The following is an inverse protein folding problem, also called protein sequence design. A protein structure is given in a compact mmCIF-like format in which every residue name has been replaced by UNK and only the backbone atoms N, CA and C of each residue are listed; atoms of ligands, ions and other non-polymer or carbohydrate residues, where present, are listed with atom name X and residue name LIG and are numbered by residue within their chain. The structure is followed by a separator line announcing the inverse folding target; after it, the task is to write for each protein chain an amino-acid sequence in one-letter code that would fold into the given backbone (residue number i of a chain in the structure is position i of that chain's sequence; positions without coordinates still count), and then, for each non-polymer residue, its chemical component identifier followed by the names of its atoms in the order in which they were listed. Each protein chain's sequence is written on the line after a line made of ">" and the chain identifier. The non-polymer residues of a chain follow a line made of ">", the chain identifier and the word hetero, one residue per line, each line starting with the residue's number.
data_IF_647802397922
#
_entry.id   IF_647802397922
#
_cell.length_a   1.000
_cell.length_b   1.000
_cell.length_c   1.000
_cell.angle_alpha   90.00
_cell.angle_beta   90.00
_cell.angle_gamma   90.00
#
_symmetry.space_group_name_H-M   'P 1'
#
loop_
_entity.id
_entity.type
_entity.pdbx_description
1 polymer ?
#
# COMPACT_ATOMS: atom_id res chain seq x y z
N UNK A 1 24.64 -6.39 14.22
CA UNK A 1 23.85 -5.36 13.85
C UNK A 1 22.99 -6.22 12.74
N UNK A 2 21.42 -6.19 13.18
CA UNK A 2 20.57 -6.73 12.37
C UNK A 2 20.40 -6.03 10.68
N UNK A 3 20.27 -7.30 9.83
CA UNK A 3 19.88 -7.15 8.39
C UNK A 3 18.44 -7.23 8.40
N UNK A 4 17.99 -6.17 7.76
CA UNK A 4 16.55 -6.39 7.09
C UNK A 4 16.18 -6.31 5.92
N UNK A 5 15.08 -6.78 5.34
CA UNK A 5 14.75 -6.95 3.99
C UNK A 5 13.50 -6.20 4.09
N UNK A 6 13.12 -5.09 2.94
CA UNK A 6 11.79 -4.27 2.76
C UNK A 6 11.87 -4.67 1.44
N UNK A 7 10.40 -4.84 0.94
CA UNK A 7 9.78 -4.53 -0.33
C UNK A 7 8.95 -3.52 -0.05
N UNK A 8 9.59 -2.35 -0.68
CA UNK A 8 9.20 -1.04 -0.98
C UNK A 8 7.35 -0.56 -1.89
N UNK A 9 6.61 -0.56 -1.78
CA UNK A 9 5.35 -0.21 -2.80
C UNK A 9 5.58 1.32 -3.56
N UNK A 10 6.38 2.04 -3.04
CA UNK A 10 6.37 3.46 -3.40
C UNK A 10 8.23 3.92 -3.69
N UNK A 11 8.81 3.63 -5.03
CA UNK A 11 8.31 2.85 -6.20
C UNK A 11 8.32 1.17 -5.83
N UNK A 12 8.14 0.42 -6.21
CA UNK A 12 8.20 -0.94 -6.40
C UNK A 12 9.41 -1.02 -6.28
N UNK A 13 10.33 -1.96 -4.57
CA UNK A 13 11.67 -2.40 -4.75
C UNK A 13 11.49 -3.21 -3.34
N UNK A 14 12.57 -4.33 -4.07
CA UNK A 14 13.51 -4.94 -2.73
C UNK A 14 14.53 -4.47 -2.05
N UNK A 15 14.88 -3.98 -0.86
CA UNK A 15 15.91 -3.55 -0.77
C UNK A 15 16.47 -4.09 0.78
N UNK A 16 17.72 -4.16 0.99
CA UNK A 16 18.12 -5.00 1.88
C UNK A 16 18.77 -3.50 2.79
N UNK A 17 18.69 -3.19 4.10
CA UNK A 17 19.32 -2.13 5.24
C UNK A 17 19.80 -2.73 6.21
N UNK A 18 20.38 -1.47 6.49
CA UNK A 18 21.07 -2.03 8.02
C UNK A 18 20.26 -1.38 9.11
N UNK A 19 18.92 -0.35 8.88
CA UNK A 19 18.46 0.55 9.80
C UNK A 19 17.17 -0.16 9.75
N UNK A 20 16.15 -0.10 10.89
CA UNK A 20 15.15 -0.82 11.88
C UNK A 20 13.90 -0.20 11.18
N UNK A 21 12.69 -0.48 10.92
CA UNK A 21 12.06 -0.18 10.27
C UNK A 21 11.28 1.58 10.22
N UNK A 22 11.26 1.92 11.54
CA UNK A 22 11.32 3.81 11.52
C UNK A 22 12.64 4.17 10.82
N UNK A 23 13.67 4.06 11.41
CA UNK A 23 14.80 4.70 10.86
C UNK A 23 15.07 4.13 9.52
N UNK A 24 14.41 3.32 8.83
CA UNK A 24 14.50 2.67 7.23
C UNK A 24 13.52 3.92 6.48
N UNK A 25 11.74 3.84 7.22
CA UNK A 25 10.91 5.10 6.99
C UNK A 25 11.63 6.06 6.25
N UNK A 26 12.42 6.75 7.62
CA UNK A 26 12.42 8.12 7.72
C UNK A 26 13.50 8.34 6.63
N UNK A 27 14.23 7.65 6.76
CA UNK A 27 15.40 7.45 5.21
C UNK A 27 15.10 7.75 3.98
N UNK A 28 14.05 6.54 3.70
CA UNK A 28 13.16 7.07 2.65
C UNK A 28 12.55 7.73 2.05
N UNK A 29 11.77 8.24 2.97
CA UNK A 29 10.46 9.12 2.83
C UNK A 29 11.56 10.41 2.72
N UNK A 30 12.37 10.88 3.31
CA UNK A 30 13.14 12.20 3.42
C UNK A 30 13.99 12.83 2.52
N UNK A 31 15.02 11.81 2.41
CA UNK A 31 16.51 11.27 2.06
C UNK A 31 17.33 11.53 2.50
N UNK A 32 18.56 11.30 2.34
CA UNK A 32 19.98 11.82 2.95
C UNK A 32 19.79 13.10 3.13
N UNK A 33 19.85 14.05 4.73
CA UNK A 33 20.05 15.33 4.63
C UNK A 33 18.28 15.94 4.69
N UNK A 34 17.34 15.24 5.02
CA UNK A 34 16.21 15.62 4.58
C UNK A 34 15.41 16.86 3.65
N UNK A 35 16.38 16.70 2.46
CA UNK A 35 15.75 17.19 1.28
C UNK A 35 14.98 16.73 0.09
N UNK A 36 14.57 15.44 0.41
CA UNK A 36 13.05 14.47 -0.16
C UNK A 36 11.66 14.74 0.51
N UNK A 37 10.94 14.81 0.40
CA UNK A 37 9.75 14.82 0.35
C UNK A 37 8.73 13.66 -0.06
N UNK A 38 8.66 12.80 0.51
CA UNK A 38 7.64 11.75 -0.16
C UNK A 38 6.89 10.85 0.85
N UNK A 39 6.16 10.12 0.74
CA UNK A 39 5.26 9.07 1.67
C UNK A 39 6.22 7.97 1.05
N UNK A 40 6.56 7.22 2.13
CA UNK A 40 6.89 5.53 2.13
C UNK A 40 6.06 4.50 2.31
N UNK A 41 5.74 3.43 1.45
CA UNK A 41 4.57 2.77 1.62
C UNK A 41 5.60 1.02 1.61
N UNK A 42 6.15 0.33 2.77
CA UNK A 42 6.66 -1.17 2.59
C UNK A 42 6.48 -1.85 3.85
N UNK A 43 6.91 -3.36 3.31
CA UNK A 43 6.53 -4.20 4.34
C UNK A 43 8.24 -4.61 4.46
N UNK A 44 8.06 -5.20 5.95
CA UNK A 44 9.00 -6.25 5.92
C UNK A 44 8.77 -7.29 5.65
N UNK A 45 10.07 -7.77 5.21
CA UNK A 45 10.39 -9.26 4.70
C UNK A 45 11.20 -10.20 5.41
N UNK A 46 10.53 -11.27 5.62
CA UNK A 46 12.05 -12.43 6.46
C UNK A 46 13.08 -12.27 6.05
N UNK A 47 14.34 -12.08 6.24
CA UNK A 47 15.52 -11.89 5.97
C UNK A 47 16.18 -13.01 5.74
N UNK A 48 15.29 -14.17 5.64
CA UNK A 48 16.00 -15.74 5.57
C UNK A 48 14.99 -15.72 3.99
N UNK A 49 14.25 -15.15 3.24
CA UNK A 49 13.77 -15.11 2.18
C UNK A 49 14.79 -15.55 1.24
N UNK A 50 14.67 -16.40 0.33
CA UNK A 50 15.63 -16.52 -0.87
C UNK A 50 14.75 -17.19 -2.03
N UNK A 51 15.43 -16.14 -3.72
CA UNK A 51 14.13 -16.44 -4.32
C UNK A 51 15.49 -16.56 -5.93
N UNK A 52 15.47 -17.09 -6.32
CA UNK A 52 16.76 -17.58 -7.92
C UNK A 52 16.69 -15.93 -8.46
N UNK A 53 15.21 -14.97 -8.50
CA UNK A 53 15.13 -13.86 -9.07
C UNK A 53 16.08 -12.48 -8.39
N UNK A 54 16.38 -12.91 -7.17
CA UNK A 54 16.87 -11.85 -6.28
C UNK A 54 18.59 -12.72 -5.42
N UNK A 55 19.65 -11.73 -5.73
CA UNK A 55 20.72 -11.71 -5.02
C UNK A 55 20.89 -11.10 -3.84
N UNK A 56 19.92 -11.58 -3.05
CA UNK A 56 19.78 -11.31 -1.49
C UNK A 56 21.45 -11.44 -0.77
N UNK A 57 22.14 -12.56 -1.30
CA UNK A 57 23.35 -12.97 -0.18
C UNK A 57 24.67 -11.60 -1.05
N UNK A 58 24.37 -11.50 -2.14
CA UNK A 58 25.39 -10.35 -2.85
C UNK A 58 25.02 -8.96 -2.14
N UNK A 59 23.69 -8.89 -2.11
CA UNK A 59 23.00 -7.14 -1.07
C UNK A 59 23.71 -7.25 0.09
N UNK A 60 23.32 -8.41 1.09
CA UNK A 60 23.43 -8.51 2.07
C UNK A 60 24.87 -8.50 2.57
N UNK A 61 25.80 -9.12 1.64
CA UNK A 61 27.65 -8.90 2.17
C UNK A 61 27.91 -7.48 1.63
N UNK A 62 27.25 -6.31 0.78
CA UNK A 62 27.50 -4.82 0.79
C UNK A 62 26.76 -4.37 1.89
N UNK A 63 26.11 -4.58 2.67
CA UNK A 63 26.15 -4.15 3.75
C UNK A 63 26.56 -4.28 4.58
N UNK A 64 27.98 -3.62 4.70
CA UNK A 64 28.76 -2.99 6.05
C UNK A 64 28.76 -1.31 6.30
N UNK A 65 28.78 -1.41 7.20
CA UNK A 65 29.19 -0.02 8.17
C UNK A 65 29.99 0.59 7.63
N UNK A 66 29.95 2.02 7.31
CA UNK A 66 30.47 2.86 6.71
C UNK A 66 31.95 2.92 7.76
N UNK A 67 32.89 4.04 7.25
CA UNK A 67 34.10 4.16 7.98
C UNK A 67 34.10 4.79 9.64
N UNK A 68 32.89 5.98 9.48
CA UNK A 68 32.69 5.84 10.77
C UNK A 68 31.47 5.12 11.60
N UNK A 69 31.26 4.40 11.12
CA UNK A 69 31.01 3.32 12.06
C UNK A 69 29.31 3.15 11.73
N UNK A 70 28.47 4.20 11.27
CA UNK A 70 27.02 4.29 10.83
C UNK A 70 26.51 3.13 9.77
N UNK A 71 25.53 2.93 10.19
CA UNK A 71 25.15 1.58 9.28
C UNK A 71 24.53 1.97 7.85
N UNK A 72 24.82 0.94 7.20
CA UNK A 72 24.75 1.45 5.82
C UNK A 72 22.43 1.41 5.62
N UNK A 73 22.42 2.33 5.14
CA UNK A 73 21.27 2.82 4.98
C UNK A 73 19.89 1.72 3.88
N UNK A 74 20.84 1.48 2.50
CA UNK A 74 19.93 0.64 1.82
C UNK A 74 20.79 0.11 0.59
N UNK A 75 20.82 -1.00 0.25
CA UNK A 75 21.12 -1.63 -0.80
C UNK A 75 20.02 -2.10 -1.55
N UNK A 76 19.84 -1.89 -2.78
CA UNK A 76 19.13 -2.39 -3.75
C UNK A 76 19.32 -3.61 -4.16
N UNK A 77 18.07 -4.81 -4.64
CA UNK A 77 18.41 -5.70 -4.62
C UNK A 77 17.61 -5.81 -6.12
N UNK A 78 16.55 -5.34 -5.87
CA UNK A 78 15.70 -5.48 -7.26
C UNK A 78 14.87 -3.97 -7.23
N UNK A 79 14.14 -3.40 -8.57
CA UNK A 79 13.58 -2.71 -8.63
C UNK A 79 12.11 -2.89 -9.57
N UNK A 80 12.02 -4.02 -9.84
CA UNK A 80 11.29 -4.40 -10.74
C UNK A 80 10.65 -6.42 -10.44
N UNK A 81 9.27 -6.38 -10.67
CA UNK A 81 9.15 -7.68 -10.44
C UNK A 81 9.18 -8.21 -9.12
N UNK A 82 9.22 -7.60 -8.12
CA UNK A 82 9.40 -7.96 -6.86
C UNK A 82 8.34 -8.66 -6.36
N UNK A 83 7.09 -8.09 -5.88
CA UNK A 83 6.38 -8.84 -6.03
C UNK A 83 5.47 -10.03 -6.34
N UNK A 84 6.00 -10.57 -8.01
CA UNK A 84 5.90 -11.45 -8.50
C UNK A 84 7.08 -12.85 -8.18
N UNK A 85 7.98 -12.61 -7.47
CA UNK A 85 8.67 -13.36 -6.78
C UNK A 85 8.89 -13.37 -5.04
N UNK A 86 8.14 -12.63 -4.78
CA UNK A 86 7.68 -12.79 -3.49
C UNK A 86 6.89 -14.16 -3.09
N UNK A 87 6.91 -15.00 -1.62
CA UNK A 87 6.35 -15.70 -1.09
C UNK A 87 5.00 -15.20 0.03
N UNK A 88 3.53 -15.24 0.20
CA UNK A 88 3.03 -14.53 1.36
C UNK A 88 3.39 -14.88 2.62
N UNK A 89 4.38 -15.81 2.83
CA UNK A 89 4.56 -16.37 3.99
C UNK A 89 6.17 -15.67 4.41
N UNK A 90 6.52 -14.90 3.32
CA UNK A 90 8.00 -14.20 3.95
C UNK A 90 7.51 -12.88 3.87
N UNK A 91 6.36 -12.22 4.30
CA UNK A 91 5.65 -10.52 4.17
C UNK A 91 5.22 -10.84 5.05
N UNK A 92 5.94 -9.75 6.07
CA UNK A 92 5.62 -9.51 7.88
C UNK A 92 4.64 -8.11 7.56
N UNK A 93 4.94 -7.44 8.70
CA UNK A 93 4.28 -5.99 8.45
C UNK A 93 4.13 -4.82 7.81
N UNK A 94 3.35 -4.64 7.70
CA UNK A 94 3.27 -3.05 6.71
C UNK A 94 3.86 -1.76 7.34
N UNK A 95 4.75 -0.79 6.90
CA UNK A 95 5.25 0.25 7.24
C UNK A 95 4.57 1.29 6.29
N UNK A 96 3.79 2.51 7.25
CA UNK A 96 3.31 3.90 6.64
C UNK A 96 3.94 5.15 7.35
N UNK A 97 4.72 5.50 5.82
CA UNK A 97 5.51 6.67 6.39
C UNK A 97 4.90 7.75 5.79
N UNK A 98 4.86 9.00 6.97
CA UNK A 98 4.64 10.32 6.40
C UNK A 98 5.81 10.70 5.30
N UNK A 99 5.54 12.41 5.27
CA UNK A 99 6.31 12.91 3.85
C UNK A 99 7.14 13.51 5.38
N UNK A 100 7.13 13.48 6.54
CA UNK A 100 7.53 14.07 7.52
C UNK A 100 8.85 13.56 8.09
N UNK A 101 8.39 11.66 7.30
CA UNK A 101 9.55 10.77 8.28
C UNK A 101 9.30 9.92 9.42
N UNK A 102 8.00 10.18 9.72
CA UNK A 102 7.29 9.33 10.50
C UNK A 102 6.88 8.16 10.58
N UNK A 103 6.98 6.84 11.05
CA UNK A 103 6.38 5.72 10.67
C UNK A 103 6.18 4.76 11.24
N UNK A 104 4.51 4.34 11.10
CA UNK A 104 3.45 3.52 11.85
C UNK A 104 3.20 2.66 11.31
N UNK A 105 3.71 1.63 12.17
CA UNK A 105 3.52 -0.33 11.58
C UNK A 105 1.91 -0.68 11.65
N UNK A 106 1.53 -1.79 10.39
CA UNK A 106 0.26 -1.84 10.78
C UNK A 106 0.67 -3.83 10.50
N UNK A 107 0.16 -4.39 11.91
CA UNK A 107 0.09 -6.40 11.92
C UNK A 107 -0.82 -6.49 10.84
N UNK A 108 -0.52 -7.88 10.35
CA UNK A 108 -0.80 -8.50 9.47
C UNK A 108 -2.77 -8.86 10.70
N UNK A 109 -3.87 -8.64 9.86
CA UNK A 109 -4.79 -8.75 9.98
C UNK A 109 -5.07 -10.58 10.54
N UNK A 110 -6.57 -11.09 11.17
CA UNK A 110 -6.31 -12.29 11.50
C UNK A 110 -7.71 -12.73 10.12
N UNK A 111 -8.28 -11.86 9.91
CA UNK A 111 -8.90 -12.30 8.69
C UNK A 111 -9.49 -10.68 7.68
N UNK A 112 -10.50 -11.24 6.69
CA UNK A 112 -10.76 -10.13 6.06
C UNK A 112 -11.85 -9.47 6.33
N UNK A 113 -12.02 -7.91 6.00
CA UNK A 113 -13.38 -7.53 6.91
C UNK A 113 -14.60 -7.72 6.20
N UNK A 114 -15.45 -7.52 6.93
CA UNK A 114 -16.90 -7.75 6.22
C UNK A 114 -17.44 -7.17 5.62
N UNK A 115 -17.81 -7.28 4.63
CA UNK A 115 -18.06 -6.70 3.49
C UNK A 115 -20.01 -5.82 3.83
N UNK A 116 -19.52 -4.53 3.85
CA UNK A 116 -20.70 -3.58 3.63
C UNK A 116 -20.99 -3.45 2.01
N UNK A 117 -22.49 -3.45 1.83
CA UNK A 117 -23.12 -3.41 0.22
C UNK A 117 -22.95 -1.70 0.46
N UNK A 118 -21.95 -1.40 -0.09
CA UNK A 118 -21.85 -0.45 -0.50
C UNK A 118 -21.11 0.15 -1.84
N UNK A 119 -20.43 0.99 -2.30
CA UNK A 119 -19.54 1.39 -3.66
C UNK A 119 -18.10 1.39 -3.08
N UNK A 120 -16.76 0.50 -3.18
CA UNK A 120 -16.16 0.98 -2.78
C UNK A 120 -15.39 2.21 -3.83
N UNK A 121 -13.99 2.05 -2.85
CA UNK A 121 -12.91 2.62 -4.32
C UNK A 121 -11.59 2.07 -3.51
N UNK A 122 -10.61 1.97 -4.71
CA UNK A 122 -9.57 0.99 -4.60
C UNK A 122 -8.26 2.06 -5.59
N UNK A 123 -7.53 1.93 -4.73
CA UNK A 123 -6.21 2.22 -5.43
C UNK A 123 -5.07 1.23 -5.14
N UNK A 124 -4.78 0.55 -6.30
CA UNK A 124 -3.64 -0.20 -6.82
C UNK A 124 -2.46 0.50 -6.79
N UNK A 125 -1.33 -0.04 -5.87
CA UNK A 125 -0.46 0.32 -5.34
C UNK A 125 1.24 -0.28 -6.47
N UNK A 126 0.72 -1.93 -5.90
CA UNK A 126 1.53 -2.69 -6.82
C UNK A 126 1.00 -3.12 -7.32
N UNK A 127 1.36 -4.02 -8.84
CA UNK A 127 2.17 -3.80 -9.50
C UNK A 127 2.17 -2.28 -10.62
N UNK A 128 0.75 -2.40 -10.67
CA UNK A 128 0.27 -1.07 -11.67
C UNK A 128 -0.27 0.41 -9.94
N UNK A 129 -0.52 1.28 -10.72
CA UNK A 129 -0.51 2.66 -10.05
C UNK A 129 -1.87 3.04 -10.19
N UNK A 130 -3.23 2.30 -10.18
CA UNK A 130 -4.45 2.95 -10.71
C UNK A 130 -5.35 3.26 -9.84
N UNK A 131 -6.59 4.20 -9.60
CA UNK A 131 -7.78 4.29 -9.46
C UNK A 131 -9.20 3.87 -10.33
N UNK A 132 -9.74 2.70 -9.07
CA UNK A 132 -11.06 1.86 -9.28
C UNK A 132 -12.24 2.07 -8.58
N UNK A 133 -13.44 2.95 -9.06
CA UNK A 133 -14.10 2.15 -8.41
C UNK A 133 -15.34 0.98 -8.76
N UNK A 134 -15.61 0.41 -7.13
CA UNK A 134 -15.79 -1.11 -7.53
C UNK A 134 -17.19 -1.30 -6.55
N UNK A 135 -18.57 -2.31 -7.10
CA UNK A 135 -19.64 -3.22 -6.40
C UNK A 135 -18.75 -4.31 -5.79
N UNK A 136 -17.51 -4.64 -6.32
CA UNK A 136 -16.85 -5.79 -5.27
C UNK A 136 -16.24 -5.07 -3.78
N UNK A 137 -16.81 -6.31 -3.23
CA UNK A 137 -16.07 -6.34 -1.52
C UNK A 137 -14.43 -6.46 -2.17
N UNK A 138 -13.69 -6.27 -1.19
CA UNK A 138 -12.23 -6.58 -1.12
C UNK A 138 -11.44 -7.93 -1.77
N UNK A 139 -12.15 -8.69 -1.32
CA UNK A 139 -11.42 -10.22 -1.96
C UNK A 139 -12.00 -10.40 -3.22
N UNK A 140 -13.57 -9.87 -3.66
CA UNK A 140 -13.96 -10.15 -4.89
C UNK A 140 -13.58 -9.45 -5.68
N UNK A 141 -12.73 -8.53 -5.42
CA UNK A 141 -12.23 -7.32 -6.22
C UNK A 141 -10.62 -8.15 -6.69
N UNK A 142 -10.04 -8.39 -5.39
CA UNK A 142 -8.62 -9.14 -6.00
C UNK A 142 -8.75 -10.39 -7.09
N UNK A 143 -9.66 -11.47 -6.54
CA UNK A 143 -10.10 -12.43 -7.18
C UNK A 143 -10.16 -11.93 -8.76
N UNK A 144 -10.91 -10.82 -8.81
CA UNK A 144 -11.48 -10.30 -10.38
C UNK A 144 -10.57 -9.86 -11.18
N UNK A 145 -9.18 -9.36 -10.26
CA UNK A 145 -7.94 -9.10 -11.36
C UNK A 145 -6.85 -9.95 -11.05
N UNK A 146 -7.23 -11.08 -10.36
CA UNK A 146 -6.00 -12.06 -10.42
C UNK A 146 -6.42 -13.58 -10.70
N UNK A 147 -7.18 -13.90 -9.81
CA UNK A 147 -7.67 -15.75 -9.80
C UNK A 147 -8.33 -15.84 -10.73
N UNK A 148 -9.73 -15.03 -10.57
CA UNK A 148 -10.62 -15.37 -11.79
C UNK A 148 -10.93 -13.88 -12.22
N UNK A 149 -10.53 -13.77 -13.10
CA UNK A 149 -10.52 -12.47 -14.23
C UNK A 149 -12.21 -12.20 -14.68
N UNK A 150 -12.49 -11.34 -14.76
CA UNK A 150 -13.85 -11.13 -15.52
C UNK A 150 -13.20 -10.69 -17.17
N UNK A 151 -12.22 -10.13 -17.12
CA UNK A 151 -11.66 -9.19 -18.17
C UNK A 151 -10.20 -10.31 -18.63
N UNK A 152 -9.72 -10.07 -19.71
CA UNK A 152 -8.88 -10.76 -20.29
C UNK A 152 -7.03 -10.82 -19.95
N UNK A 153 -6.82 -9.89 -18.60
CA UNK A 153 -5.53 -10.01 -18.46
C UNK A 153 -5.69 -10.23 -16.64
N UNK A 154 -4.92 -10.47 -16.33
CA UNK A 154 -4.99 -10.59 -14.86
C UNK A 154 -3.35 -10.50 -14.19
N UNK A 155 -3.45 -10.09 -12.98
CA UNK A 155 -1.82 -9.68 -12.27
C UNK A 155 -1.75 -11.08 -11.24
N UNK A 156 -0.50 -11.79 -11.66
CA UNK A 156 -0.21 -12.66 -10.63
C UNK A 156 -0.09 -12.44 -9.03
N UNK A 157 -0.59 -11.06 -9.03
CA UNK A 157 -0.34 -10.37 -7.08
C UNK A 157 -1.08 -9.45 -7.08
N UNK A 158 -1.16 -8.56 -6.27
CA UNK A 158 -1.38 -7.19 -6.31
C UNK A 158 -1.50 -6.43 -4.95
N UNK A 159 -0.82 -5.36 -4.52
CA UNK A 159 -1.08 -4.24 -3.71
C UNK A 159 -2.28 -3.30 -3.63
N UNK A 160 -2.97 -3.16 -2.95
CA UNK A 160 -4.13 -2.17 -2.88
C UNK A 160 -4.88 -1.83 -1.66
N UNK A 161 -5.27 -0.38 -1.61
CA UNK A 161 -5.74 -0.04 -0.22
C UNK A 161 -7.12 0.70 -0.50
N UNK A 162 -8.77 0.32 0.41
CA UNK A 162 -9.15 1.32 0.19
C UNK A 162 -9.76 2.01 1.05
N UNK A 163 -9.93 3.52 0.08
CA UNK A 163 -10.22 4.70 0.65
C UNK A 163 -11.83 5.02 0.64
N UNK A 164 -11.91 5.95 1.22
CA UNK A 164 -13.20 6.14 1.96
C UNK A 164 -14.09 7.06 0.93
N UNK A 165 -15.20 6.92 0.99
CA UNK A 165 -15.99 7.43 -0.37
C UNK A 165 -16.89 8.44 0.48
N UNK A 166 -16.97 8.43 1.77
CA UNK A 166 -18.20 9.26 2.46
C UNK A 166 -19.81 8.49 2.35
N UNK A 167 -20.62 10.06 2.24
CA UNK A 167 -22.07 9.78 1.14
C UNK A 167 -22.23 8.92 0.06
N UNK A 168 -20.87 9.03 -0.66
CA UNK A 168 -21.11 8.75 -2.69
C UNK A 168 -21.20 7.15 -2.39
N UNK A 169 -20.33 6.49 -1.17
CA UNK A 169 -20.27 4.80 -1.25
C UNK A 169 -21.92 4.93 -1.22
N UNK A 170 -22.91 5.90 -0.61
CA UNK A 170 -24.56 4.73 -0.80
C UNK A 170 -25.13 5.31 -1.75
N UNK A 171 -25.25 6.52 -1.81
CA UNK A 171 -25.96 7.82 -3.30
C UNK A 171 -24.77 8.30 -3.81
N UNK A 172 -24.18 8.60 -5.00
CA UNK A 172 -23.63 9.02 -5.64
C UNK A 172 -24.29 10.24 -6.54
N UNK A 173 -25.62 9.85 -7.01
CA UNK A 173 -26.47 10.57 -7.41
C UNK A 173 -26.35 12.14 -6.27
N UNK A 174 -26.99 11.88 -4.66
CA UNK A 174 -27.26 12.97 -3.64
C UNK A 174 -25.87 13.29 -2.98
N UNK A 175 -25.63 12.36 -2.50
CA UNK A 175 -24.70 12.09 -1.39
C UNK A 175 -24.02 13.72 -1.63
N UNK A 176 -23.65 14.10 -0.48
CA UNK A 176 -23.09 15.71 -0.54
C UNK A 176 -21.40 15.26 -0.09
N UNK A 177 -20.60 15.89 -0.58
CA UNK A 177 -18.67 15.48 -0.44
C UNK A 177 -18.35 15.33 0.95
N UNK A 178 -19.10 16.64 1.76
CA UNK A 178 -18.07 16.67 2.73
C UNK A 178 -16.98 17.06 2.60
N UNK A 179 -15.94 16.63 3.92
CA UNK A 179 -14.90 16.67 3.73
C UNK A 179 -13.94 15.63 3.05
N UNK A 180 -14.00 15.40 1.84
CA UNK A 180 -13.32 14.27 0.84
C UNK A 180 -12.05 15.25 0.07
N UNK A 181 -10.99 14.56 0.47
CA UNK A 181 -10.01 15.31 -0.09
C UNK A 181 -9.37 15.69 -1.39
N UNK A 182 -10.92 14.83 -2.33
CA UNK A 182 -10.46 14.21 -3.60
C UNK A 182 -10.87 15.66 -4.71
N UNK A 183 -9.72 15.84 -5.77
CA UNK A 183 -9.76 17.32 -6.33
C UNK A 183 -10.75 17.25 -7.69
N UNK A 184 -11.06 15.53 -7.96
CA UNK A 184 -11.73 14.66 -9.01
C UNK A 184 -12.92 14.65 -8.98
N UNK A 185 -13.58 14.97 -7.62
CA UNK A 185 -15.19 14.53 -6.97
C UNK A 185 -16.21 14.49 -8.03
N UNK A 186 -16.11 15.46 -9.11
CA UNK A 186 -17.05 15.14 -10.16
C UNK A 186 -16.98 14.37 -11.01
N UNK A 187 -15.95 14.06 -11.29
CA UNK A 187 -15.46 12.79 -12.07
C UNK A 187 -15.33 11.11 -11.27
N UNK A 188 -15.27 11.31 -10.06
CA UNK A 188 -15.58 10.40 -9.37
C UNK A 188 -17.14 10.33 -9.10
N UNK A 189 -17.78 10.60 -9.02
CA UNK A 189 -19.47 10.85 -8.85
C UNK A 189 -19.89 10.39 -10.42
N UNK A 190 -19.24 10.31 -11.42
CA UNK A 190 -19.82 10.09 -12.83
C UNK A 190 -19.00 8.45 -12.89
N UNK A 191 -18.23 8.20 -12.68
CA UNK A 191 -17.32 7.03 -12.26
C UNK A 191 -18.17 6.23 -11.90
N UNK A 192 -18.82 6.50 -10.51
CA UNK A 192 -19.39 5.74 -9.71
C UNK A 192 -21.33 5.44 -9.91
N UNK A 193 -21.69 6.38 -10.73
CA UNK A 193 -22.93 6.16 -11.24
C UNK A 193 -23.13 5.28 -12.56
N UNK A 194 -21.88 5.31 -13.19
CA UNK A 194 -21.31 3.96 -13.81
C UNK A 194 -21.33 2.38 -13.79
N UNK A 195 -21.80 2.25 -12.71
CA UNK A 195 -21.37 1.16 -12.59
C UNK A 195 -22.97 0.47 -12.20
N UNK A 196 -22.65 -1.01 -12.81
CA UNK A 196 -23.81 -1.82 -12.68
C UNK A 196 -23.79 -3.18 -12.29
N UNK A 197 -25.04 -3.58 -11.29
CA UNK A 197 -24.22 -4.86 -10.53
C UNK A 197 -24.16 -5.83 -11.68
N UNK A 198 -24.00 -6.32 -12.73
CA UNK A 198 -24.26 -7.71 -13.74
C UNK A 198 -23.12 -6.80 -15.04
N UNK A 199 -23.05 -5.77 -15.70
CA UNK A 199 -22.38 -5.48 -17.01
C UNK A 199 -20.92 -4.66 -16.36
N UNK A 200 -20.85 -4.02 -15.14
CA UNK A 200 -20.13 -2.91 -15.30
C UNK A 200 -19.44 -3.20 -13.35
N UNK A 201 -19.23 -3.78 -12.99
CA UNK A 201 -19.20 -4.21 -11.69
C UNK A 201 -18.07 -3.30 -11.27
N UNK A 202 -16.83 -3.24 -12.39
CA UNK A 202 -15.55 -2.22 -12.26
C UNK A 202 -15.31 -1.18 -13.02
N UNK A 203 -15.02 -0.04 -12.51
CA UNK A 203 -14.78 1.25 -13.29
C UNK A 203 -13.63 1.75 -13.04
N UNK A 204 -12.38 2.07 -13.92
CA UNK A 204 -11.18 2.94 -13.85
C UNK A 204 -11.49 4.43 -13.80
N UNK A 205 -11.21 4.89 -12.63
CA UNK A 205 -11.83 6.60 -12.67
C UNK A 205 -9.73 7.13 -13.03
N UNK A 206 -9.11 6.53 -12.96
CA UNK A 206 -7.51 7.33 -13.31
C UNK A 206 -6.82 5.34 -13.77
N UNK A 207 -6.05 5.87 -15.12
CA UNK A 207 -5.26 4.57 -15.10
C UNK A 207 -3.80 4.90 -14.63
N UNK A 208 -3.20 6.21 -14.34
CA UNK A 208 -2.01 6.05 -13.38
C UNK A 208 -2.19 7.48 -12.26
N UNK A 209 -2.33 6.94 -11.14
CA UNK A 209 -2.65 7.63 -9.79
C UNK A 209 -1.54 8.33 -9.08
N UNK A 210 -1.67 9.17 -8.64
CA UNK A 210 -0.47 9.27 -7.56
C UNK A 210 -0.55 8.28 -6.51
N UNK A 211 0.70 7.89 -6.00
CA UNK A 211 0.51 7.05 -5.26
C UNK A 211 0.62 7.49 -3.75
N UNK A 212 0.90 8.76 -3.72
CA UNK A 212 0.57 9.55 -2.63
C UNK A 212 -1.08 10.06 -2.50
N UNK A 213 -1.16 9.80 -0.98
CA UNK A 213 -2.49 10.12 -0.85
C UNK A 213 -2.72 10.48 0.87
N UNK A 214 -3.58 11.18 1.38
CA UNK A 214 -3.73 11.43 2.42
C UNK A 214 -4.31 9.97 3.53
N UNK A 215 -3.42 9.60 4.25
CA UNK A 215 -3.59 8.24 4.98
C UNK A 215 -5.11 8.55 5.52
N UNK A 216 -5.49 9.52 6.36
CA UNK A 216 -6.58 9.90 6.96
C UNK A 216 -8.15 9.41 5.78
N UNK A 217 -7.40 9.34 4.78
CA UNK A 217 -8.78 8.49 3.76
C UNK A 217 -8.40 6.98 3.53
N UNK A 218 -7.50 6.20 4.57
CA UNK A 218 -7.78 4.65 4.47
C UNK A 218 -9.00 4.63 5.21
N UNK A 219 -9.81 4.15 4.41
CA UNK A 219 -11.15 3.12 5.51
C UNK A 219 -11.09 2.31 6.23
N UNK A 220 -10.59 0.77 5.57
CA UNK A 220 -10.61 -0.25 6.05
C UNK A 220 -8.87 -0.18 6.15
N UNK A 221 -8.61 -0.28 5.31
CA UNK A 221 -7.05 -0.55 5.30
C UNK A 221 -6.26 -1.02 4.72
N UNK A 222 -5.19 -1.88 3.93
CA UNK A 222 -4.22 -2.03 2.62
C UNK A 222 -4.40 -3.71 2.57
N UNK A 223 -4.61 -4.54 1.66
CA UNK A 223 -4.91 -5.80 0.83
C UNK A 223 -2.99 -5.80 0.31
N UNK A 224 -3.12 -6.89 0.48
CA UNK A 224 -1.77 -7.74 -0.18
C UNK A 224 -2.03 -9.16 -0.30
N UNK A 225 -2.16 -9.45 -1.97
CA UNK A 225 -2.52 -10.75 -2.51
C UNK A 225 -1.17 -11.13 -3.40
N UNK A 226 -1.02 -12.45 -3.21
CA UNK A 226 -0.04 -13.01 -4.30
C UNK A 226 -0.81 -14.37 -4.80
N UNK A 227 -0.37 -14.99 -5.78
CA UNK A 227 -1.53 -16.49 -6.43
C UNK A 227 -3.05 -15.37 -5.68
N UNK A 228 -3.24 -16.99 -4.97
CA UNK A 228 -4.68 -17.30 -3.91
C UNK A 228 -4.81 -16.66 -2.74
N UNK A 229 -3.66 -16.65 -2.28
CA UNK A 229 -3.77 -15.87 -0.85
C UNK A 229 -4.07 -14.27 -0.47
N UNK A 230 -4.65 -13.67 0.33
CA UNK A 230 -4.86 -12.23 0.25
C UNK A 230 -4.93 -12.07 1.83
N UNK A 231 -4.20 -11.08 2.23
CA UNK A 231 -4.00 -10.72 3.37
C UNK A 231 -4.23 -9.22 3.15
N UNK A 232 -5.48 -8.83 4.74
CA UNK A 232 -5.63 -8.08 5.13
C UNK A 232 -4.83 -7.20 6.48
N UNK A 233 -4.59 -5.99 6.10
CA UNK A 233 -3.49 -4.67 6.94
C UNK A 233 -4.41 -3.91 7.15
N UNK A 234 -4.77 -4.15 8.47
CA UNK A 234 -6.05 -3.29 9.19
C UNK A 234 -6.03 -1.81 9.47
N UNK A 235 -6.21 -0.80 9.10
CA UNK A 235 -5.65 0.58 9.64
C UNK A 235 -6.23 0.89 10.94
N UNK A 236 -5.36 1.77 11.85
CA UNK A 236 -5.20 1.82 13.16
C UNK A 236 -6.95 2.27 13.07
N UNK A 237 -7.76 2.40 14.37
CA UNK A 237 -8.66 3.47 14.91
C UNK A 237 -8.40 5.51 14.90
N UNK A 238 -9.19 6.17 14.55
CA UNK A 238 -8.69 7.21 14.44
C UNK A 238 -8.51 7.63 16.30
N UNK A 239 -9.44 6.76 17.05
CA UNK A 239 -8.98 6.86 18.42
C UNK A 239 -7.51 6.43 19.50
N UNK A 240 -7.08 5.29 18.44
CA UNK A 240 -5.98 4.61 18.62
C UNK A 240 -4.77 5.49 17.98
N UNK A 241 -5.06 6.26 16.87
CA UNK A 241 -3.98 7.37 16.40
C UNK A 241 -3.74 8.25 16.71
N UNK A 242 -4.69 9.00 17.42
CA UNK A 242 -4.36 10.21 18.11
C UNK A 242 -4.40 10.24 19.61
N UNK A 243 -4.35 8.94 19.88
CA UNK A 243 -3.70 8.77 21.28
C UNK A 243 -1.99 8.12 21.51
N UNK A 244 -1.97 7.30 20.80
CA UNK A 244 -0.56 6.33 20.69
C UNK A 244 0.21 6.66 19.54
N UNK A 245 -0.70 7.24 18.39
CA UNK A 245 0.49 7.73 17.35
C UNK A 245 0.14 9.24 16.83
N UNK A 246 0.45 9.87 17.60
CA UNK A 246 -0.52 11.73 17.62
C UNK A 246 0.52 12.22 16.17
N UNK A 247 1.95 12.32 16.81
CA UNK A 247 3.16 12.64 15.86
C UNK A 247 2.85 12.24 14.21
N UNK A 248 2.48 11.08 14.19
CA UNK A 248 2.24 10.43 12.76
C UNK A 248 0.63 10.73 12.25
N UNK A 249 0.04 10.72 13.11
CA UNK A 249 -1.88 11.08 12.80
C UNK A 249 -1.76 12.74 12.03
N UNK A 250 -1.07 13.76 13.13
CA UNK A 250 -0.60 14.85 12.43
C UNK A 250 -0.23 15.33 11.04
N UNK A 251 0.76 14.30 11.11
CA UNK A 251 1.57 14.89 9.49
C UNK A 251 1.02 13.57 8.17
N UNK A 252 -0.40 13.07 8.84
CA UNK A 252 -0.85 12.15 7.99
C UNK A 252 -1.93 12.67 6.82
N UNK A 253 -1.66 14.01 6.85
CA UNK A 253 -2.90 14.92 5.69
C UNK A 253 -2.63 15.42 4.34
N UNK A 254 -1.29 14.98 4.30
CA UNK A 254 0.04 15.12 2.97
C UNK A 254 0.16 17.14 3.27
#
# INVERSE_FOLDING_TARGET
>A
MSMHLYFSLIPEALIASMLPPAQFGQYYATGHKFKSKGQALFFEIDPAYRHEYFDIDGAFARCVAKSDGTPKNSVYISMYRVMEHLTMSAVGQLYLTTAMGTTLGLSRGSALPQADPELHMYQDLAPINSLVVSLLDPATYYADVTTKPSKFFRFPGMCFVELGLGPLARDPANGQEGDLPYSFLQHLREALLELRPVSKQNKLVHRVHSLEFPYRMVKNGFYLGIGSELVHYPMLSQTVLRRDHSNWWRSANL
#
